data_IF_431220044516
#
_entry.id   IF_431220044516
#
_cell.length_a   1.000
_cell.length_b   1.000
_cell.length_c   1.000
_cell.angle_alpha   90.00
_cell.angle_beta   90.00
_cell.angle_gamma   90.00
#
_symmetry.space_group_name_H-M   'P 1'
#
loop_
_entity.id
_entity.type
_entity.pdbx_description
1 polymer ?
#
# COMPACT_ATOMS: atom_id res chain seq x y z
N UNK A 1 61.29 52.74 15.87
CA UNK A 1 60.00 53.45 14.89
C UNK A 1 58.02 52.53 15.80
N UNK A 2 57.92 53.16 15.75
CA UNK A 2 56.34 53.01 16.39
C UNK A 2 55.79 52.06 17.48
N UNK A 3 55.63 52.48 18.90
CA UNK A 3 54.63 52.98 19.38
C UNK A 3 53.70 51.91 20.15
N UNK A 4 53.73 52.32 21.56
CA UNK A 4 53.29 51.09 22.71
C UNK A 4 52.49 51.32 23.22
N UNK A 5 51.11 51.26 24.27
CA UNK A 5 50.05 51.94 25.01
C UNK A 5 49.26 50.41 25.02
N UNK A 6 49.22 49.70 26.03
CA UNK A 6 48.19 49.20 26.90
C UNK A 6 46.93 50.13 27.54
N UNK A 7 46.08 49.19 27.51
CA UNK A 7 44.74 49.94 28.13
C UNK A 7 44.37 48.75 29.35
N UNK A 8 44.60 49.19 30.23
CA UNK A 8 43.89 48.59 31.80
C UNK A 8 42.36 48.53 32.38
N UNK A 9 42.12 47.92 32.84
CA UNK A 9 40.53 47.52 33.29
C UNK A 9 40.25 48.36 34.75
N UNK A 10 39.09 48.54 34.74
CA UNK A 10 38.66 49.89 35.76
C UNK A 10 37.18 48.51 36.20
N UNK A 11 37.42 48.64 37.37
CA UNK A 11 36.53 47.94 38.30
C UNK A 11 35.54 49.11 39.22
N UNK A 12 34.41 49.48 39.10
CA UNK A 12 33.43 50.07 39.85
C UNK A 12 32.20 50.02 40.67
N UNK A 13 32.16 49.38 41.26
CA UNK A 13 30.99 49.38 42.16
C UNK A 13 30.31 50.36 42.28
N UNK A 14 28.46 50.15 42.29
CA UNK A 14 28.01 51.04 42.40
C UNK A 14 26.58 50.93 43.25
N UNK A 15 26.85 50.77 44.69
CA UNK A 15 25.16 50.82 45.33
C UNK A 15 24.57 51.06 45.20
N UNK A 16 23.58 50.27 44.59
CA UNK A 16 22.08 51.00 44.83
C UNK A 16 20.97 50.56 46.22
N UNK A 17 20.88 51.25 46.89
CA UNK A 17 19.96 51.14 48.03
C UNK A 17 18.69 51.74 47.33
N UNK A 18 17.56 50.22 47.83
CA UNK A 18 16.36 50.42 47.56
C UNK A 18 15.75 50.85 48.67
N UNK A 19 14.49 52.03 48.61
CA UNK A 19 13.75 52.42 49.77
C UNK A 19 12.94 51.01 50.01
N UNK A 20 12.53 51.54 51.48
CA UNK A 20 11.87 50.54 51.98
C UNK A 20 10.34 50.54 51.97
N UNK A 21 9.15 49.83 50.97
CA UNK A 21 8.05 49.10 51.28
C UNK A 21 7.68 50.43 50.17
N UNK A 22 7.24 50.15 49.01
CA UNK A 22 5.81 50.03 48.42
C UNK A 22 5.85 49.45 47.75
N UNK A 23 4.50 47.89 48.58
CA UNK A 23 3.50 47.24 47.85
C UNK A 23 2.74 48.10 47.57
N UNK A 24 3.07 48.24 46.08
CA UNK A 24 1.69 48.74 44.88
C UNK A 24 1.67 47.37 44.24
N UNK A 25 0.38 47.11 44.15
CA UNK A 25 -0.41 46.07 43.84
C UNK A 25 0.30 45.33 42.75
N UNK A 26 0.63 44.40 42.75
CA UNK A 26 1.35 43.88 41.88
C UNK A 26 0.55 43.09 40.65
N UNK A 27 0.44 44.23 39.76
CA UNK A 27 -0.02 43.44 38.54
C UNK A 27 0.76 42.31 37.84
N UNK A 28 -0.08 41.27 38.65
CA UNK A 28 -0.13 39.94 38.21
C UNK A 28 -0.45 40.38 36.11
N UNK A 29 0.87 40.46 35.56
CA UNK A 29 0.80 40.23 33.93
C UNK A 29 0.53 39.09 34.11
N UNK A 30 -0.51 38.33 33.45
CA UNK A 30 -0.06 36.68 33.11
C UNK A 30 -0.11 37.12 31.72
N UNK A 31 1.36 37.10 31.35
CA UNK A 31 1.27 36.27 29.90
C UNK A 31 1.30 35.11 29.61
N UNK A 32 -0.61 34.79 29.08
CA UNK A 32 -1.59 33.95 28.18
C UNK A 32 0.09 33.93 26.99
N UNK A 33 1.00 32.95 27.43
CA UNK A 33 1.91 32.47 26.50
C UNK A 33 1.05 32.42 25.02
N UNK A 34 1.21 32.36 24.05
CA UNK A 34 0.19 31.92 22.75
C UNK A 34 0.21 30.72 22.71
N UNK A 35 -1.05 29.54 22.53
CA UNK A 35 -1.08 28.21 22.73
C UNK A 35 -0.12 27.94 21.34
N UNK A 36 0.94 27.12 20.98
CA UNK A 36 0.64 26.38 19.97
C UNK A 36 0.07 26.06 19.26
N UNK A 37 -0.03 26.81 17.96
CA UNK A 37 -0.94 26.42 17.05
C UNK A 37 -0.86 24.51 16.84
N UNK A 38 -2.28 24.37 17.02
CA UNK A 38 -2.80 22.99 16.73
C UNK A 38 -3.02 22.53 15.32
N UNK A 39 -2.35 21.32 14.56
CA UNK A 39 -3.48 20.64 13.71
C UNK A 39 -4.52 19.35 14.06
N UNK A 40 -5.46 19.39 13.13
CA UNK A 40 -5.69 17.83 13.22
C UNK A 40 -6.06 17.74 11.42
N UNK A 41 -5.72 16.57 11.04
CA UNK A 41 -6.15 16.11 10.27
C UNK A 41 -7.09 14.65 10.09
N UNK A 42 -7.49 14.80 9.10
CA UNK A 42 -8.88 13.85 9.52
C UNK A 42 -9.05 13.16 8.07
N UNK A 43 -8.79 11.58 8.05
CA UNK A 43 -8.95 10.95 6.38
C UNK A 43 -9.87 10.11 6.46
N UNK A 44 -11.21 10.07 6.20
CA UNK A 44 -11.92 8.83 6.00
C UNK A 44 -11.45 7.38 5.19
N UNK A 45 -11.41 5.83 5.67
CA UNK A 45 -10.80 4.90 4.95
C UNK A 45 -11.82 4.79 3.78
N UNK A 46 -11.73 5.49 2.64
CA UNK A 46 -13.02 4.91 1.60
C UNK A 46 -12.68 4.11 1.36
N UNK A 47 -13.55 2.87 0.93
CA UNK A 47 -13.21 1.96 0.36
C UNK A 47 -14.15 1.51 -1.30
N UNK A 48 -13.68 1.52 -2.36
CA UNK A 48 -14.58 1.14 -3.30
C UNK A 48 -15.88 0.29 -2.95
N UNK A 49 -16.53 0.18 -3.33
CA UNK A 49 -17.63 -0.67 -2.91
C UNK A 49 -17.45 -2.30 -3.81
N UNK A 50 -16.72 -1.68 -5.32
CA UNK A 50 -16.52 -2.55 -6.52
C UNK A 50 -14.98 -2.73 -6.93
N UNK A 51 -14.55 -4.37 -6.48
CA UNK A 51 -13.23 -4.52 -6.63
C UNK A 51 -12.75 -5.56 -7.95
N UNK A 52 -12.47 -5.92 -9.10
CA UNK A 52 -12.17 -6.89 -9.83
C UNK A 52 -10.63 -7.43 -9.81
N UNK A 53 -10.19 -8.01 -9.40
CA UNK A 53 -9.13 -8.87 -9.21
C UNK A 53 -8.56 -10.05 -10.14
N UNK A 54 -7.45 -9.62 -11.23
CA UNK A 54 -7.31 -10.92 -11.84
C UNK A 54 -6.17 -11.39 -11.60
N UNK A 55 -5.44 -12.31 -11.50
CA UNK A 55 -4.48 -13.22 -10.79
C UNK A 55 -4.37 -13.98 -12.09
N UNK A 56 -2.95 -13.56 -13.09
CA UNK A 56 -2.28 -14.09 -13.81
C UNK A 56 -1.19 -14.94 -13.33
N UNK A 57 -1.20 -16.55 -13.41
CA UNK A 57 -0.77 -17.36 -13.14
C UNK A 57 -0.16 -18.44 -13.66
N UNK A 58 1.29 -18.44 -13.81
CA UNK A 58 2.09 -19.23 -14.57
C UNK A 58 2.23 -20.64 -14.10
N UNK A 59 1.30 -21.21 -15.60
CA UNK A 59 1.78 -22.37 -15.48
C UNK A 59 2.30 -23.76 -16.54
N UNK A 60 3.39 -22.50 -16.39
CA UNK A 60 5.26 -23.75 -16.75
C UNK A 60 5.34 -24.72 -16.07
N UNK A 61 6.37 -25.99 -16.44
CA UNK A 61 6.44 -26.96 -15.76
C UNK A 61 7.21 -26.92 -14.19
N UNK A 62 7.85 -25.19 -14.06
CA UNK A 62 8.56 -25.46 -12.59
C UNK A 62 7.79 -24.58 -11.52
N UNK A 63 6.44 -24.01 -12.04
CA UNK A 63 5.60 -23.48 -11.26
C UNK A 63 4.33 -24.47 -10.18
N UNK A 64 4.54 -25.63 -9.96
CA UNK A 64 3.73 -26.55 -9.47
C UNK A 64 3.93 -26.04 -7.37
N UNK A 65 5.14 -25.62 -7.09
CA UNK A 65 5.58 -24.89 -6.07
C UNK A 65 4.65 -24.06 -5.49
N UNK A 66 4.88 -23.19 -6.89
CA UNK A 66 4.55 -21.69 -6.59
C UNK A 66 2.55 -21.27 -6.66
N UNK A 67 1.75 -22.37 -7.84
CA UNK A 67 0.74 -22.30 -7.59
C UNK A 67 0.46 -22.70 -6.12
N UNK A 68 0.99 -23.86 -5.73
CA UNK A 68 0.21 -24.81 -4.84
C UNK A 68 0.83 -23.51 -3.49
N UNK A 69 1.36 -22.87 -3.40
CA UNK A 69 1.81 -21.81 -2.10
C UNK A 69 1.03 -20.66 -2.24
N UNK A 70 0.78 -20.13 -3.84
CA UNK A 70 -0.68 -19.10 -3.89
C UNK A 70 -1.65 -19.94 -3.34
N UNK A 71 -2.52 -21.06 -3.82
CA UNK A 71 -3.63 -21.44 -3.30
C UNK A 71 -3.82 -21.77 -2.23
N UNK A 72 -2.38 -22.29 -0.63
CA UNK A 72 -2.28 -22.39 0.57
C UNK A 72 -2.27 -21.17 1.60
N UNK A 73 -1.90 -19.70 1.03
CA UNK A 73 -1.72 -18.62 1.27
C UNK A 73 -3.28 -17.63 0.96
N UNK A 74 -3.71 -17.94 0.20
CA UNK A 74 -4.90 -17.22 -0.21
C UNK A 74 -6.32 -17.24 0.79
N UNK A 75 -6.32 -18.08 1.84
CA UNK A 75 -7.05 -17.64 3.06
C UNK A 75 -6.64 -16.31 3.71
N UNK A 76 -5.21 -15.98 3.85
CA UNK A 76 -4.61 -14.54 4.15
C UNK A 76 -5.45 -13.52 3.37
N UNK A 77 -5.21 -13.54 2.14
CA UNK A 77 -5.34 -12.81 0.84
C UNK A 77 -7.06 -12.12 1.44
N UNK A 78 -8.33 -13.22 1.41
CA UNK A 78 -9.66 -13.13 1.64
C UNK A 78 -9.91 -12.50 2.60
N UNK A 79 -9.16 -13.13 3.51
CA UNK A 79 -9.89 -12.45 5.00
C UNK A 79 -9.92 -10.35 5.20
N UNK A 80 -9.05 -10.04 4.09
CA UNK A 80 -9.69 -8.91 4.12
C UNK A 80 -10.87 -8.03 2.84
N UNK A 81 -11.19 -9.24 2.47
CA UNK A 81 -12.82 -9.12 1.84
C UNK A 81 -13.85 -9.54 2.65
N UNK A 82 -13.63 -10.78 3.15
CA UNK A 82 -14.45 -11.32 3.74
C UNK A 82 -15.09 -10.62 5.10
N UNK A 83 -16.91 -10.27 4.95
CA UNK A 83 -17.22 -9.36 6.43
C UNK A 83 -16.71 -7.62 5.93
N UNK A 84 -15.93 -6.83 4.55
CA UNK A 84 -15.58 -5.94 4.28
C UNK A 84 -16.74 -5.21 3.56
N UNK A 85 -18.00 -6.10 3.20
CA UNK A 85 -19.04 -5.52 2.38
C UNK A 85 -18.30 -4.83 0.83
N UNK A 86 -17.44 -5.70 0.53
CA UNK A 86 -16.49 -5.45 -0.62
C UNK A 86 -17.46 -6.22 -2.06
N UNK A 87 -18.03 -6.18 -2.81
CA UNK A 87 -18.46 -6.63 -4.06
C UNK A 87 -17.51 -6.79 -4.86
N UNK A 88 -16.74 -7.72 -4.66
CA UNK A 88 -15.36 -8.33 -5.62
C UNK A 88 -15.93 -9.15 -6.40
N UNK A 89 -14.79 -9.35 -7.65
CA UNK A 89 -14.44 -10.53 -8.66
C UNK A 89 -13.03 -10.58 -8.49
N UNK A 90 -12.81 -12.09 -8.15
CA UNK A 90 -11.26 -12.94 -8.38
C UNK A 90 -11.58 -13.94 -9.20
N UNK A 91 -11.15 -13.67 -10.04
CA UNK A 91 -10.64 -14.28 -11.53
C UNK A 91 -9.71 -14.52 -11.66
N UNK A 92 -8.85 -15.99 -12.21
CA UNK A 92 -7.95 -16.48 -12.78
C UNK A 92 -7.53 -16.77 -14.36
N UNK A 93 -6.80 -16.64 -14.88
CA UNK A 93 -5.88 -16.36 -16.12
C UNK A 93 -4.75 -17.26 -16.06
N UNK A 94 -4.14 -18.04 -17.44
CA UNK A 94 -2.59 -18.80 -17.54
C UNK A 94 -2.05 -17.70 -18.62
N UNK A 95 -0.70 -18.15 -18.08
CA UNK A 95 0.30 -17.20 -19.11
C UNK A 95 0.29 -17.91 -20.31
N UNK A 96 -0.06 -19.25 -20.80
CA UNK A 96 -0.58 -19.79 -21.66
C UNK A 96 -1.17 -19.05 -22.93
N UNK A 97 -0.33 -18.66 -24.02
CA UNK A 97 -1.47 -17.91 -24.82
C UNK A 97 -1.56 -18.90 -26.03
N UNK A 98 -0.50 -19.98 -25.87
CA UNK A 98 -0.67 -20.88 -27.53
C UNK A 98 -1.60 -21.99 -26.94
N UNK A 99 -2.11 -22.28 -25.86
CA UNK A 99 -3.39 -23.02 -25.46
C UNK A 99 -4.55 -22.17 -25.45
N UNK A 100 -5.81 -22.30 -27.05
CA UNK A 100 -6.93 -21.63 -27.20
C UNK A 100 -7.73 -21.72 -25.90
N UNK A 101 -7.66 -22.76 -25.27
CA UNK A 101 -8.74 -22.86 -24.37
C UNK A 101 -7.91 -21.79 -23.28
N UNK A 102 -6.88 -21.19 -22.91
CA UNK A 102 -6.31 -20.70 -21.59
C UNK A 102 -6.25 -19.23 -22.47
N UNK A 103 -5.48 -19.02 -23.21
CA UNK A 103 -5.17 -18.02 -23.92
C UNK A 103 -6.14 -16.13 -23.55
N UNK A 104 -6.02 -15.89 -22.84
CA UNK A 104 -6.62 -14.88 -22.18
C UNK A 104 -8.29 -15.35 -21.32
N UNK A 105 -8.46 -16.71 -21.24
CA UNK A 105 -9.85 -16.96 -20.78
C UNK A 105 -9.55 -17.19 -19.12
N UNK A 106 -10.75 -16.61 -18.52
CA UNK A 106 -11.33 -16.85 -17.15
C UNK A 106 -10.77 -18.83 -16.98
N UNK A 107 -10.05 -19.09 -16.25
CA UNK A 107 -10.14 -20.45 -15.76
C UNK A 107 -11.46 -20.60 -15.04
N UNK A 108 -12.22 -21.98 -15.77
CA UNK A 108 -13.38 -22.61 -14.67
C UNK A 108 -13.23 -23.47 -13.90
N UNK A 109 -13.69 -23.01 -12.22
CA UNK A 109 -13.83 -23.66 -11.42
C UNK A 109 -14.90 -24.33 -11.08
N UNK A 110 -15.30 -25.40 -10.45
CA UNK A 110 -16.84 -25.67 -9.90
C UNK A 110 -18.23 -24.92 -10.60
N UNK A 111 -17.66 -25.05 -11.55
CA UNK A 111 -19.05 -24.40 -12.85
C UNK A 111 -19.23 -22.75 -12.82
N UNK A 112 -17.85 -21.82 -11.92
CA UNK A 112 -17.82 -20.54 -11.65
C UNK A 112 -16.63 -20.13 -12.78
N UNK A 113 -16.58 -18.90 -13.33
CA UNK A 113 -15.59 -18.60 -14.04
C UNK A 113 -14.48 -17.56 -13.12
N UNK A 114 -15.28 -16.94 -11.66
CA UNK A 114 -14.86 -15.83 -11.12
C UNK A 114 -15.23 -16.07 -9.73
N UNK A 115 -14.63 -15.73 -8.65
CA UNK A 115 -15.42 -15.84 -7.37
C UNK A 115 -16.01 -14.20 -6.67
N UNK A 116 -16.96 -14.35 -6.29
CA UNK A 116 -17.79 -13.38 -5.96
C UNK A 116 -18.47 -13.38 -4.08
N UNK A 117 -18.58 -11.99 -3.28
CA UNK A 117 -19.31 -12.62 -2.50
C UNK A 117 -19.88 -13.68 -2.28
N UNK A 118 -21.32 -14.42 -2.92
CA UNK A 118 -21.67 -15.35 -2.85
C UNK A 118 -21.07 -16.40 -3.23
N UNK A 119 -20.43 -16.77 -3.68
CA UNK A 119 -19.93 -17.82 -3.73
C UNK A 119 -19.02 -18.96 -2.45
N UNK A 120 -20.10 -19.97 -2.47
CA UNK A 120 -19.66 -20.90 -1.05
C UNK A 120 -18.11 -21.54 -1.41
N UNK A 121 -17.35 -21.55 -0.42
CA UNK A 121 -16.06 -22.01 -0.27
C UNK A 121 -15.07 -20.88 -1.32
N UNK A 122 -14.97 -20.14 -0.84
CA UNK A 122 -14.32 -19.49 -2.32
C UNK A 122 -12.99 -19.27 -2.40
N UNK A 123 -12.20 -20.35 -1.59
CA UNK A 123 -10.92 -20.83 -0.94
C UNK A 123 -10.63 -21.59 -2.01
N UNK A 124 -11.56 -22.56 -1.92
CA UNK A 124 -12.03 -23.93 -2.53
C UNK A 124 -11.69 -24.01 -4.30
N UNK A 125 -12.61 -23.06 -4.35
CA UNK A 125 -12.49 -22.68 -5.55
C UNK A 125 -11.77 -22.09 -6.52
N UNK A 126 -10.74 -21.32 -5.75
CA UNK A 126 -9.88 -20.21 -6.13
C UNK A 126 -8.54 -21.46 -6.21
N UNK A 127 -7.87 -21.88 -5.42
CA UNK A 127 -7.05 -23.27 -4.81
C UNK A 127 -7.35 -24.06 -7.02
N UNK A 128 -8.83 -24.27 -7.04
CA UNK A 128 -8.88 -25.17 -8.29
C UNK A 128 -8.92 -24.48 -9.58
N UNK A 129 -9.06 -22.85 -9.30
CA UNK A 129 -8.66 -22.14 -10.36
C UNK A 129 -6.76 -21.68 -10.60
N UNK A 130 -6.25 -21.96 -9.46
CA UNK A 130 -4.94 -21.32 -10.05
C UNK A 130 -3.96 -22.33 -9.50
N UNK A 131 -4.45 -23.96 -9.40
CA UNK A 131 -3.89 -25.09 -10.02
C UNK A 131 -4.14 -25.30 -10.95
N UNK A 132 -3.44 -24.95 -11.96
CA UNK A 132 -3.93 -25.08 -13.30
C UNK A 132 -2.99 -26.47 -14.26
N UNK A 133 -1.57 -26.82 -12.97
CA UNK A 133 -1.08 -27.90 -13.72
C UNK A 133 0.16 -27.18 -14.08
N UNK A 134 0.92 -28.13 -14.81
CA UNK A 134 2.27 -27.69 -15.21
C UNK A 134 3.13 -28.32 -16.74
N UNK A 135 1.24 -28.11 -17.46
CA UNK A 135 1.77 -28.82 -19.13
C UNK A 135 1.53 -27.00 -19.35
N UNK A 136 1.66 -26.05 -19.02
CA UNK A 136 1.89 -24.67 -20.28
C UNK A 136 2.83 -24.88 -21.04
N UNK A 137 2.45 -23.30 -21.92
CA UNK A 137 3.88 -23.04 -22.78
C UNK A 137 5.08 -22.87 -22.16
N UNK A 138 5.99 -23.31 -22.57
CA UNK A 138 7.56 -22.34 -22.16
C UNK A 138 7.65 -21.34 -22.94
N UNK A 139 6.76 -20.62 -23.34
CA UNK A 139 6.63 -18.94 -23.59
C UNK A 139 5.58 -18.39 -22.93
N UNK A 140 5.62 -17.87 -21.81
CA UNK A 140 5.04 -17.76 -20.71
C UNK A 140 4.41 -15.96 -21.15
N UNK A 141 3.52 -15.64 -21.88
CA UNK A 141 3.00 -14.67 -21.97
C UNK A 141 1.80 -13.77 -21.33
N UNK A 142 2.50 -13.65 -19.90
CA UNK A 142 1.62 -12.50 -18.75
C UNK A 142 0.89 -11.74 -19.02
N UNK A 143 1.18 -10.62 -19.67
CA UNK A 143 1.05 -9.46 -19.99
C UNK A 143 -0.07 -9.72 -21.26
N UNK A 144 0.55 -10.47 -22.66
CA UNK A 144 -0.51 -10.73 -23.18
C UNK A 144 -1.94 -11.03 -22.98
N UNK A 145 -1.47 -12.13 -22.17
CA UNK A 145 -2.60 -12.98 -21.31
C UNK A 145 -3.74 -12.03 -20.79
N UNK A 146 -2.96 -11.39 -19.71
CA UNK A 146 -3.57 -10.02 -19.09
C UNK A 146 -4.49 -8.96 -19.98
N UNK A 147 -3.77 -8.86 -20.86
CA UNK A 147 -4.66 -7.82 -21.86
C UNK A 147 -5.36 -8.94 -22.98
N UNK A 148 -5.44 -9.81 -23.19
CA UNK A 148 -5.96 -10.52 -23.92
C UNK A 148 -7.53 -10.98 -22.71
N UNK A 149 -7.37 -10.93 -21.70
CA UNK A 149 -8.53 -11.26 -20.55
C UNK A 149 -9.75 -9.68 -20.96
N UNK A 150 -9.06 -8.54 -20.88
CA UNK A 150 -10.17 -7.70 -21.07
C UNK A 150 -10.71 -7.28 -22.66
N UNK A 151 -9.87 -7.62 -23.72
CA UNK A 151 -10.52 -8.20 -25.06
C UNK A 151 -11.47 -9.08 -24.95
N UNK A 152 -11.50 -10.16 -24.05
CA UNK A 152 -12.93 -10.99 -24.08
C UNK A 152 -13.48 -10.79 -23.27
N UNK A 153 -14.07 -9.59 -22.51
CA UNK A 153 -15.42 -9.25 -21.88
C UNK A 153 -16.96 -9.05 -22.31
N UNK A 154 -16.82 -9.13 -23.51
CA UNK A 154 -18.06 -9.23 -24.37
C UNK A 154 -18.00 -10.68 -24.96
N UNK A 155 -16.94 -11.57 -24.63
CA UNK A 155 -17.26 -12.87 -24.80
C UNK A 155 -17.13 -13.95 -23.50
N UNK A 156 -16.05 -14.49 -23.29
CA UNK A 156 -15.96 -15.80 -22.33
C UNK A 156 -15.67 -15.21 -21.24
N UNK A 157 -14.92 -13.57 -21.00
CA UNK A 157 -14.97 -12.82 -19.97
C UNK A 157 -16.15 -12.25 -19.26
N UNK A 158 -17.34 -12.07 -20.49
CA UNK A 158 -18.46 -11.30 -20.36
C UNK A 158 -19.06 -11.20 -18.27
N UNK A 159 -19.11 -10.03 -18.17
CA UNK A 159 -19.39 -9.72 -16.88
C UNK A 159 -18.12 -9.46 -16.03
N UNK A 160 -17.12 -10.20 -15.96
CA UNK A 160 -16.33 -10.06 -15.43
C UNK A 160 -15.73 -8.56 -14.81
N UNK A 161 -15.33 -7.51 -16.01
CA UNK A 161 -14.85 -6.65 -15.46
C UNK A 161 -15.73 -5.62 -15.27
N UNK A 162 -16.01 -4.76 -14.18
CA UNK A 162 -17.03 -3.80 -14.26
C UNK A 162 -16.54 -1.96 -14.18
N UNK A 163 -17.42 -1.45 -15.05
CA UNK A 163 -16.81 -0.15 -15.30
C UNK A 163 -17.04 0.49 -14.19
N UNK A 164 -17.43 0.60 -13.03
CA UNK A 164 -17.50 1.24 -11.53
C UNK A 164 -16.06 0.24 -10.43
N UNK A 165 -15.51 -0.43 -11.06
CA UNK A 165 -14.65 -1.43 -10.04
C UNK A 165 -13.37 -1.08 -9.86
N UNK A 166 -12.75 -1.25 -8.70
CA UNK A 166 -11.36 -0.96 -8.68
C UNK A 166 -10.80 -1.85 -9.64
N UNK A 167 -9.47 -1.83 -10.49
CA UNK A 167 -9.11 -3.54 -11.46
C UNK A 167 -7.78 -3.80 -10.92
N UNK A 168 -7.39 -4.44 -10.41
CA UNK A 168 -5.96 -5.01 -9.44
C UNK A 168 -5.44 -6.27 -10.68
N UNK A 169 -4.29 -5.98 -11.14
CA UNK A 169 -4.07 -7.49 -11.56
C UNK A 169 -2.92 -8.00 -10.40
N UNK A 170 -3.14 -9.38 -10.52
CA UNK A 170 -1.66 -9.84 -10.09
C UNK A 170 -1.54 -10.93 -10.76
N UNK A 171 0.24 -10.84 -11.15
CA UNK A 171 0.87 -11.58 -11.90
C UNK A 171 2.17 -12.36 -11.11
N UNK A 172 2.17 -13.95 -11.34
CA UNK A 172 3.15 -14.80 -10.78
C UNK A 172 3.44 -15.71 -11.67
N UNK A 173 4.67 -15.48 -12.20
CA UNK A 173 5.70 -16.04 -12.52
C UNK A 173 7.11 -15.94 -11.98
N UNK A 174 7.93 -17.58 -12.72
CA UNK A 174 9.43 -17.54 -12.53
C UNK A 174 10.04 -17.30 -13.61
N UNK A 175 9.14 -16.89 -14.65
CA UNK A 175 9.82 -16.94 -15.96
C UNK A 175 10.00 -14.87 -16.26
N UNK A 176 10.51 -15.18 -17.20
CA UNK A 176 10.56 -13.51 -18.01
C UNK A 176 9.40 -13.18 -18.81
N UNK A 177 8.38 -12.33 -19.38
CA UNK A 177 7.14 -12.45 -20.12
C UNK A 177 7.86 -12.30 -21.64
N UNK A 178 7.90 -13.14 -22.29
CA UNK A 178 7.27 -13.90 -23.89
C UNK A 178 6.85 -12.93 -24.22
N UNK A 179 5.87 -11.91 -23.72
CA UNK A 179 4.62 -11.47 -25.33
C UNK A 179 5.19 -10.65 -25.75
N UNK A 180 4.67 -10.90 -27.16
CA UNK A 180 5.19 -10.35 -28.50
C UNK A 180 4.64 -8.57 -28.39
N UNK A 181 5.17 -7.96 -29.29
CA UNK A 181 4.95 -6.56 -29.34
C UNK A 181 3.68 -6.39 -30.32
N UNK A 182 2.49 -7.24 -30.29
CA UNK A 182 1.62 -7.09 -31.51
C UNK A 182 0.63 -8.48 -30.62
N UNK A 183 -0.84 -7.74 -30.27
CA UNK A 183 -1.52 -6.70 -30.71
C UNK A 183 -1.05 -5.11 -29.97
N UNK A 184 0.09 -5.61 -28.58
CA UNK A 184 0.17 -4.59 -27.71
C UNK A 184 1.30 -4.58 -27.42
N UNK A 185 1.75 -3.54 -27.10
CA UNK A 185 3.44 -3.90 -26.16
C UNK A 185 2.82 -3.23 -25.23
N UNK A 186 4.19 -3.36 -24.33
CA UNK A 186 4.38 -3.50 -22.59
C UNK A 186 3.76 -2.03 -22.51
N UNK A 187 4.41 -1.05 -22.85
CA UNK A 187 4.03 0.60 -22.73
C UNK A 187 2.74 0.63 -23.28
N UNK A 188 1.72 0.58 -24.27
CA UNK A 188 0.42 0.52 -24.38
C UNK A 188 0.00 0.02 -23.81
N UNK A 189 -0.03 -1.20 -23.29
CA UNK A 189 -0.33 -2.31 -22.19
C UNK A 189 -0.80 -1.38 -20.74
N UNK A 190 0.56 -0.92 -20.40
CA UNK A 190 0.71 0.14 -18.61
C UNK A 190 -0.12 1.40 -19.30
N UNK A 191 0.34 2.00 -20.19
CA UNK A 191 -0.69 3.32 -20.79
C UNK A 191 -2.45 3.38 -20.77
N UNK A 192 -2.71 1.69 -21.28
CA UNK A 192 -3.97 1.15 -21.12
C UNK A 192 -4.91 1.04 -20.09
N UNK A 193 -3.60 0.66 -19.03
CA UNK A 193 -4.07 0.55 -17.60
C UNK A 193 -4.30 1.50 -16.81
N UNK A 194 -3.21 2.34 -16.67
CA UNK A 194 -3.45 4.26 -16.45
C UNK A 194 -4.62 4.42 -17.15
N UNK A 195 -4.90 4.41 -18.02
CA UNK A 195 -5.90 5.40 -18.17
C UNK A 195 -7.76 4.71 -18.12
N UNK A 196 -7.69 3.62 -17.20
CA UNK A 196 -8.47 2.29 -17.46
C UNK A 196 -9.64 2.97 -16.07
N UNK A 197 -9.06 3.87 -15.17
CA UNK A 197 -9.80 4.70 -14.07
C UNK A 197 -9.44 5.90 -14.32
N UNK A 198 -10.46 6.97 -14.07
CA UNK A 198 -10.02 8.38 -13.43
C UNK A 198 -9.50 8.74 -12.10
N UNK A 199 -9.41 7.94 -10.96
CA UNK A 199 -8.89 7.90 -10.41
C UNK A 199 -7.45 6.95 -9.66
N UNK A 200 -6.59 8.05 -9.35
CA UNK A 200 -5.31 7.21 -9.08
C UNK A 200 -5.59 6.28 -8.39
N UNK A 201 -4.93 5.13 -8.82
CA UNK A 201 -5.06 3.92 -7.25
C UNK A 201 -5.92 2.82 -7.45
N UNK A 202 -7.33 3.18 -7.80
CA UNK A 202 -8.18 2.68 -8.93
C UNK A 202 -7.53 1.33 -9.69
N UNK A 203 -6.35 1.42 -10.08
CA UNK A 203 -5.83 0.27 -10.59
C UNK A 203 -4.54 -0.35 -10.16
N UNK A 204 -3.99 -1.18 -10.72
CA UNK A 204 -2.80 -1.63 -9.26
C UNK A 204 -2.17 -2.90 -10.54
N UNK A 205 -0.71 -3.10 -10.88
CA UNK A 205 -0.31 -4.14 -11.15
C UNK A 205 0.61 -4.68 -10.36
N UNK A 206 -0.02 -5.93 -9.84
CA UNK A 206 1.11 -6.59 -9.09
C UNK A 206 1.46 -7.48 -9.16
N UNK A 207 3.25 -7.87 -8.98
CA UNK A 207 4.25 -8.52 -9.22
C UNK A 207 4.47 -9.50 -8.06
N UNK A 208 4.73 -11.45 -8.03
CA UNK A 208 5.15 -11.48 -7.42
C UNK A 208 6.05 -12.61 -8.69
N UNK A 209 7.48 -12.14 -8.69
CA UNK A 209 8.85 -12.58 -9.79
C UNK A 209 10.18 -12.83 -9.14
N UNK A 210 10.71 -13.06 -9.77
CA UNK A 210 12.22 -12.81 -9.36
C UNK A 210 12.60 -11.87 -9.55
N UNK A 211 13.33 -11.02 -8.83
CA UNK A 211 13.92 -10.23 -9.08
C UNK A 211 15.15 -9.47 -8.74
N UNK A 212 16.34 -8.90 -9.71
CA UNK A 212 17.57 -8.85 -8.72
C UNK A 212 17.87 -7.79 -7.29
N UNK A 213 16.68 -7.23 -7.14
CA UNK A 213 16.66 -5.99 -5.91
C UNK A 213 15.50 -6.79 -5.01
N UNK A 214 15.09 -7.94 -5.07
CA UNK A 214 14.96 -8.27 -3.79
C UNK A 214 15.45 -9.37 -3.29
N UNK A 215 14.83 -9.87 -1.56
CA UNK A 215 15.26 -10.82 -1.15
C UNK A 215 15.63 -12.31 -1.46
N UNK A 216 16.59 -12.79 -1.42
CA UNK A 216 16.54 -14.47 -2.08
C UNK A 216 16.93 -14.41 -3.80
N UNK A 217 17.26 -13.95 -4.23
CA UNK A 217 17.43 -13.47 -5.62
C UNK A 217 18.80 -14.07 -6.23
N UNK A 218 18.66 -15.02 -7.07
CA UNK A 218 17.69 -15.52 -7.75
C UNK A 218 17.30 -16.88 -7.99
N UNK A 219 16.16 -17.30 -7.88
CA UNK A 219 15.30 -18.42 -7.61
C UNK A 219 15.11 -18.74 -9.00
N UNK A 220 14.92 -17.93 -10.19
CA UNK A 220 14.34 -18.12 -11.36
C UNK A 220 14.83 -17.47 -12.57
N UNK A 221 14.19 -16.79 -13.61
CA UNK A 221 14.56 -16.00 -14.16
C UNK A 221 13.71 -14.57 -14.33
N UNK A 222 14.04 -13.71 -14.85
CA UNK A 222 14.20 -12.48 -14.08
C UNK A 222 13.26 -11.64 -14.81
N UNK A 223 11.53 -11.53 -13.90
CA UNK A 223 10.55 -11.12 -14.54
C UNK A 223 10.82 -9.08 -14.64
N UNK A 224 11.78 -9.08 -15.20
CA UNK A 224 11.63 -7.32 -15.61
C UNK A 224 10.69 -6.84 -16.07
N UNK A 225 10.02 -7.51 -17.41
CA UNK A 225 9.25 -6.81 -17.86
C UNK A 225 7.89 -6.96 -17.53
N UNK A 226 7.29 -7.82 -16.32
CA UNK A 226 6.71 -7.39 -15.47
C UNK A 226 6.55 -6.18 -14.36
N UNK A 227 7.72 -6.10 -13.68
CA UNK A 227 8.17 -5.22 -13.33
C UNK A 227 8.04 -3.33 -13.47
N UNK A 228 8.68 -3.72 -14.83
CA UNK A 228 8.03 -2.55 -15.89
C UNK A 228 7.06 -1.99 -16.37
N UNK A 229 6.08 -2.96 -16.12
CA UNK A 229 4.67 -2.64 -15.98
C UNK A 229 3.74 -2.25 -14.96
N UNK A 230 4.32 -2.63 -13.44
CA UNK A 230 4.40 -2.64 -12.53
C UNK A 230 4.94 -1.17 -11.85
N UNK A 231 6.28 -0.73 -12.64
CA UNK A 231 6.52 0.77 -12.13
C UNK A 231 6.19 2.03 -13.01
N UNK A 232 5.21 1.67 -14.20
CA UNK A 232 4.34 2.26 -14.78
C UNK A 232 3.36 2.42 -14.20
N UNK A 233 2.17 1.39 -13.82
CA UNK A 233 0.90 1.51 -13.17
C UNK A 233 1.19 1.83 -11.87
N UNK A 234 1.91 1.09 -11.31
CA UNK A 234 1.96 1.30 -9.73
C UNK A 234 1.48 -0.15 -8.95
N UNK A 235 1.89 -0.53 -8.04
CA UNK A 235 1.68 -2.11 -7.53
C UNK A 235 2.71 -2.28 -6.47
N UNK A 236 2.21 -3.86 -5.78
CA UNK A 236 3.11 -4.55 -5.02
C UNK A 236 4.08 -5.12 -5.96
N UNK A 237 5.25 -4.59 -5.29
CA UNK A 237 6.49 -5.77 -6.16
C UNK A 237 6.63 -6.92 -4.78
N UNK A 238 6.72 -8.00 -5.36
CA UNK A 238 7.27 -9.44 -4.13
C UNK A 238 7.70 -10.31 -4.58
N UNK A 239 8.83 -11.15 -3.66
CA UNK A 239 10.11 -11.68 -4.34
C UNK A 239 9.34 -13.22 -3.92
N UNK A 240 9.57 -13.70 -5.29
CA UNK A 240 9.05 -15.11 -5.64
C UNK A 240 10.20 -16.16 -5.02
N UNK A 241 11.08 -15.67 -4.31
CA UNK A 241 12.34 -16.72 -3.83
C UNK A 241 11.97 -16.91 -2.59
N UNK A 242 10.77 -15.86 -1.84
CA UNK A 242 10.37 -16.32 -0.13
C UNK A 242 9.78 -17.46 -0.38
N UNK A 243 10.22 -18.28 1.00
CA UNK A 243 9.25 -18.98 1.16
C UNK A 243 8.12 -19.49 1.64
N UNK A 244 7.85 -17.79 2.45
CA UNK A 244 6.84 -17.64 3.10
C UNK A 244 5.89 -16.40 2.36
N UNK A 245 5.47 -16.57 1.97
CA UNK A 245 3.64 -15.67 0.72
C UNK A 245 2.79 -15.59 2.00
N UNK A 246 2.98 -15.22 3.08
CA UNK A 246 1.92 -14.97 4.06
C UNK A 246 1.83 -13.23 4.14
N UNK A 247 3.13 -12.74 4.62
CA UNK A 247 3.01 -11.42 3.70
C UNK A 247 3.12 -10.77 2.05
N UNK A 248 3.02 -11.51 1.49
CA UNK A 248 2.40 -11.27 0.26
C UNK A 248 1.27 -11.17 0.02
N UNK A 249 0.54 -12.03 0.44
CA UNK A 249 -0.91 -12.38 0.18
C UNK A 249 -1.76 -11.35 1.30
N UNK A 250 -1.22 -10.94 2.15
CA UNK A 250 -1.42 -9.64 3.24
C UNK A 250 -1.11 -8.46 2.51
N UNK A 251 -0.27 -8.06 2.05
CA UNK A 251 0.20 -7.20 1.01
C UNK A 251 -1.08 -7.15 0.05
N UNK A 252 -0.83 -7.83 -0.74
CA UNK A 252 -1.95 -7.60 -1.65
C UNK A 252 -3.76 -7.58 -1.14
N UNK A 253 -4.06 -8.30 0.04
CA UNK A 253 -5.02 -8.37 0.17
C UNK A 253 -5.79 -6.61 0.57
N UNK A 254 -4.87 -5.96 1.39
CA UNK A 254 -4.59 -4.47 1.89
C UNK A 254 -4.54 -3.78 0.91
N UNK A 255 -3.86 -3.67 -0.37
CA UNK A 255 -3.73 -3.23 -1.69
C UNK A 255 -4.58 -2.99 -1.99
N UNK A 256 -5.70 -4.27 -2.27
CA UNK A 256 -6.63 -4.10 -3.52
C UNK A 256 -8.12 -4.66 -3.05
N UNK A 257 -7.94 -4.74 -1.29
CA UNK A 257 -8.89 -4.47 -0.69
C UNK A 257 -9.59 -2.80 -0.27
N UNK A 258 -8.39 -1.51 -1.09
CA UNK A 258 -8.34 0.13 -0.99
C UNK A 258 -7.85 0.59 0.46
N UNK A 259 -7.45 -0.46 1.21
CA UNK A 259 -7.14 -0.19 2.50
C UNK A 259 -6.09 0.78 2.81
N UNK A 260 -5.93 1.42 3.47
CA UNK A 260 -4.83 2.13 3.75
C UNK A 260 -4.64 2.38 5.00
N UNK A 261 -3.28 2.41 5.45
CA UNK A 261 -2.47 2.61 6.44
C UNK A 261 -1.58 3.63 6.54
N UNK A 262 -0.85 4.11 5.77
CA UNK A 262 -0.30 5.61 5.83
C UNK A 262 -0.83 6.31 5.87
N UNK A 263 -0.77 7.72 6.41
CA UNK A 263 -1.83 8.83 6.37
C UNK A 263 -0.76 10.28 6.45
N UNK A 264 -0.55 10.93 5.61
CA UNK A 264 0.28 11.97 5.32
C UNK A 264 -0.65 13.50 6.53
N UNK A 265 0.56 14.13 6.84
CA UNK A 265 0.38 15.45 7.47
C UNK A 265 0.23 16.62 6.56
N UNK A 266 -0.70 17.47 6.56
CA UNK A 266 -0.62 18.47 5.88
C UNK A 266 -0.15 19.89 6.53
N UNK A 267 0.97 18.99 7.63
CA UNK A 267 1.87 20.30 8.32
C UNK A 267 2.87 19.78 9.23
N UNK A 268 4.11 19.98 9.33
CA UNK A 268 5.56 19.41 9.99
C UNK A 268 4.81 19.13 11.09
N UNK A 269 4.87 18.33 11.90
CA UNK A 269 4.44 18.19 13.36
C UNK A 269 6.12 18.26 14.23
N UNK A 270 5.36 18.66 15.60
CA UNK A 270 6.36 18.76 16.40
C UNK A 270 5.96 16.99 17.23
N UNK A 271 7.02 15.82 16.97
CA UNK A 271 6.96 14.65 16.63
C UNK A 271 6.39 14.02 17.99
N UNK A 272 6.44 14.63 19.10
CA UNK A 272 6.38 13.93 20.44
C UNK A 272 5.07 14.52 21.06
N UNK A 273 4.31 15.25 20.12
CA UNK A 273 2.69 15.77 20.05
C UNK A 273 1.63 15.11 19.36
N UNK A 274 2.03 14.29 18.51
CA UNK A 274 1.54 13.73 17.58
C UNK A 274 0.28 12.96 18.22
N UNK A 275 -0.79 12.61 17.88
CA UNK A 275 -1.72 11.87 18.90
C UNK A 275 -3.13 11.04 17.81
N UNK A 276 -2.58 10.31 17.31
CA UNK A 276 -3.78 9.18 16.86
C UNK A 276 -5.02 8.55 17.23
N UNK A 277 -6.28 8.84 16.85
CA UNK A 277 -7.66 7.97 17.29
C UNK A 277 -7.91 7.99 15.87
N UNK A 278 -9.20 6.76 16.17
CA UNK A 278 -9.93 6.58 14.60
C UNK A 278 -11.31 6.26 15.06
N UNK A 279 -12.01 7.19 14.64
CA UNK A 279 -13.44 6.62 14.89
C UNK A 279 -13.98 6.04 13.97
N UNK A 280 -14.66 5.16 14.94
CA UNK A 280 -15.55 3.98 13.83
C UNK A 280 -17.16 3.22 14.81
N UNK A 281 -18.19 4.00 14.21
CA UNK A 281 -19.37 3.83 14.75
C UNK A 281 -19.62 5.02 15.97
N UNK A 282 -19.28 5.88 15.44
CA UNK A 282 -19.44 6.47 16.66
C UNK A 282 -18.37 6.31 18.04
N UNK A 283 -17.51 5.46 18.46
CA UNK A 283 -16.24 5.09 18.99
C UNK A 283 -15.69 5.73 19.06
N UNK A 284 -14.09 5.93 19.76
CA UNK A 284 -13.00 6.80 19.09
C UNK A 284 -11.92 5.84 19.84
N UNK A 285 -10.78 5.03 19.14
CA UNK A 285 -9.80 3.97 19.95
C UNK A 285 -8.37 5.23 19.43
N UNK A 286 -7.47 5.32 20.30
CA UNK A 286 -6.73 6.01 20.64
C UNK A 286 -5.33 4.92 20.45
N UNK A 287 -4.30 5.33 20.08
CA UNK A 287 -3.08 4.34 19.44
C UNK A 287 -2.27 5.52 19.79
N UNK A 288 -1.06 4.32 20.47
CA UNK A 288 0.14 4.61 20.75
C UNK A 288 1.47 4.98 20.11
N UNK A 289 2.02 5.77 19.55
CA UNK A 289 3.29 5.98 19.11
C UNK A 289 4.19 4.57 19.05
N UNK A 290 5.04 3.88 18.62
CA UNK A 290 5.98 3.38 18.27
C UNK A 290 7.33 3.69 18.91
N UNK A 291 7.35 2.76 20.24
CA UNK A 291 8.78 2.89 20.88
C UNK A 291 10.07 1.61 20.53
N UNK A 292 10.55 1.92 20.06
CA UNK A 292 12.18 1.10 19.54
C UNK A 292 12.29 0.57 20.83
N UNK A 293 12.58 1.08 21.80
CA UNK A 293 13.48 0.60 23.08
C UNK A 293 12.22 -1.07 23.84
N UNK A 294 11.37 -0.48 23.72
CA UNK A 294 9.97 -1.43 23.88
C UNK A 294 9.73 -2.43 23.23
N UNK A 295 9.93 -1.79 21.59
CA UNK A 295 8.89 -2.74 20.55
C UNK A 295 7.70 -2.70 20.50
N UNK A 296 6.67 -2.24 20.93
CA UNK A 296 5.49 -1.51 21.43
C UNK A 296 5.15 -0.63 20.94
N UNK A 297 3.83 -0.15 20.59
CA UNK A 297 3.48 0.90 19.91
C UNK A 297 2.46 0.43 18.71
N UNK A 298 1.03 1.46 18.23
CA UNK A 298 0.87 0.63 17.17
C UNK A 298 0.66 1.68 16.02
N UNK A 299 1.38 2.75 15.59
CA UNK A 299 1.78 3.59 14.86
C UNK A 299 3.57 4.45 14.88
N UNK A 300 4.12 4.26 13.38
CA UNK A 300 5.38 4.93 13.51
C UNK A 300 5.28 6.50 12.76
N UNK A 301 6.14 7.27 12.67
CA UNK A 301 5.78 8.10 12.11
C UNK A 301 7.00 8.20 10.96
N UNK A 302 7.19 9.15 10.03
CA UNK A 302 8.36 8.87 9.32
C UNK A 302 8.68 10.41 8.99
N UNK A 303 9.45 11.01 9.24
CA UNK A 303 10.03 12.55 9.15
C UNK A 303 10.08 12.94 7.67
N UNK A 304 10.60 12.07 6.69
CA UNK A 304 10.89 12.22 5.15
C UNK A 304 9.87 11.69 4.31
N UNK A 305 9.01 11.41 4.56
CA UNK A 305 7.79 11.22 3.96
C UNK A 305 6.09 11.99 4.38
N UNK A 306 6.79 12.64 6.06
CA UNK A 306 5.80 13.59 6.69
C UNK A 306 4.61 12.86 7.08
N UNK A 307 4.25 11.47 7.41
CA UNK A 307 3.00 10.14 7.44
C UNK A 307 3.08 9.79 8.63
N UNK A 308 2.24 9.56 8.89
CA UNK A 308 2.03 7.80 10.21
C UNK A 308 2.15 6.73 9.07
N UNK A 309 2.05 5.41 9.91
CA UNK A 309 1.87 4.37 9.40
C UNK A 309 1.39 3.91 10.50
N UNK A 310 0.11 3.20 10.52
CA UNK A 310 -0.19 1.53 11.47
C UNK A 310 0.49 0.72 11.02
N UNK A 311 0.97 0.23 12.01
CA UNK A 311 2.14 -1.10 12.35
C UNK A 311 1.18 -2.48 11.85
N UNK A 312 0.50 -2.93 12.90
CA UNK A 312 -0.49 -3.89 13.17
C UNK A 312 -2.02 -3.42 12.26
N UNK A 313 -2.88 -2.61 12.65
CA UNK A 313 -4.23 -2.13 12.81
C UNK A 313 -4.17 -1.59 11.37
N UNK A 314 -5.32 -1.74 10.67
CA UNK A 314 -5.60 -1.26 9.78
C UNK A 314 -7.06 -0.51 9.82
N UNK A 315 -7.31 0.41 9.56
CA UNK A 315 -8.50 1.22 9.81
C UNK A 315 -10.13 0.40 8.59
N UNK A 316 -11.30 -0.01 9.51
CA UNK A 316 -11.91 -0.31 8.98
C UNK A 316 -12.99 0.32 7.97
N UNK A 317 -13.46 -0.15 6.84
CA UNK A 317 -14.17 1.00 5.88
C UNK A 317 -15.09 1.83 6.52
N UNK A 318 -15.33 2.91 6.27
CA UNK A 318 -16.05 4.20 6.67
C UNK A 318 -15.40 4.45 8.01
N UNK A 319 -14.41 4.31 8.46
CA UNK A 319 -13.66 4.46 9.84
C UNK A 319 -12.73 5.65 9.42
N UNK A 320 -12.85 6.93 10.69
CA UNK A 320 -12.14 8.41 10.15
C UNK A 320 -11.00 8.03 10.97
N UNK A 321 -9.43 8.30 10.56
CA UNK A 321 -8.16 8.68 11.14
C UNK A 321 -7.99 10.14 11.54
N UNK A 322 -7.66 10.40 12.28
CA UNK A 322 -7.82 11.70 13.26
C UNK A 322 -6.50 11.74 14.18
N UNK A 323 -5.37 12.93 13.35
CA UNK A 323 -4.58 12.75 13.85
C UNK A 323 -4.16 14.52 13.92
N UNK A 324 -3.81 14.39 15.61
CA UNK A 324 -3.87 15.77 16.08
C UNK A 324 -2.38 16.07 16.31
N UNK A 325 -1.89 17.49 16.63
CA UNK A 325 -0.35 17.29 16.83
C UNK A 325 -0.23 19.23 16.91
N UNK A 326 0.94 19.46 17.35
CA UNK A 326 1.31 20.58 17.22
C UNK A 326 2.24 21.09 16.04
N UNK A 327 2.40 22.41 15.57
CA UNK A 327 2.76 22.55 14.42
C UNK A 327 4.00 22.72 14.69
N UNK A 328 5.40 22.53 13.70
CA UNK A 328 6.38 23.09 14.15
C UNK A 328 7.32 24.22 14.08
N UNK A 329 6.67 24.92 12.69
CA UNK A 329 6.94 26.11 12.60
C UNK A 329 6.69 27.19 12.91
N UNK A 330 5.79 26.94 14.42
CA UNK A 330 5.76 27.80 15.78
C UNK A 330 6.20 27.31 16.85
N UNK A 331 7.44 26.94 16.75
CA UNK A 331 8.23 26.63 17.81
C UNK A 331 9.61 27.33 17.44
N UNK A 332 9.97 27.50 16.19
CA UNK A 332 11.53 28.06 16.18
C UNK A 332 10.97 29.68 15.77
N UNK A 333 10.20 30.31 16.15
CA UNK A 333 9.98 32.03 15.78
C UNK A 333 10.06 32.81 17.14
N UNK A 334 10.55 31.72 18.20
CA UNK A 334 10.81 32.53 19.70
C UNK A 334 12.57 32.59 19.91
#
# INVERSE_FOLDING_TARGET
>A
MRALLPVLCLVGCIQYEFPPNDVGDGVVVNFDLPSTPTNTDSYEQIQKPQVDILWVVDNSCSMDFEQASVAANFPIFMSYFLGSGLDYHIGVVSTDMENIAHSGKLIQAGGLRWITPETPNPEEIFAAMSQLGTGGSSDEEGILAAYAAFELQTEWNAGFFRDEAAVHIVTVSDETDGSPNDPVTLNEFADYLNALRFEDEAVSYNVIVDYPDLPDWPCGSNGTRYVDVRDQVGGVLWSLCNPDWSGALERLGLETAGLKKEYFLSELPVEGTIRVTVEQDGFFVGFDPWDDLTQLGDYTYNDERNSITFVVYVPEPGAVVHIDYDVLAAVERE
#
